data_IF_617225437427
#
_entry.id   IF_617225437427
#
_cell.length_a   1.000
_cell.length_b   1.000
_cell.length_c   1.000
_cell.angle_alpha   90.00
_cell.angle_beta   90.00
_cell.angle_gamma   90.00
#
_symmetry.space_group_name_H-M   'P 1'
#
loop_
_entity.id
_entity.type
_entity.pdbx_description
1 polymer ?
#
# COMPACT_ATOMS: atom_id res chain seq x y z
N UNK A 1 25.22 16.31 13.55
CA UNK A 1 24.50 14.73 13.81
C UNK A 1 23.74 14.32 12.91
N UNK A 2 24.53 13.56 11.83
CA UNK A 2 23.63 12.58 10.54
C UNK A 2 22.51 11.60 11.23
N UNK A 3 21.36 12.09 10.91
CA UNK A 3 20.29 10.98 11.27
C UNK A 3 20.38 10.14 10.17
N UNK A 4 20.74 8.51 10.28
CA UNK A 4 20.43 7.45 9.21
C UNK A 4 18.76 7.71 8.72
N UNK A 5 18.57 7.71 7.35
CA UNK A 5 17.70 7.76 6.90
C UNK A 5 16.94 6.39 7.01
N UNK A 6 16.18 6.24 7.84
CA UNK A 6 15.10 4.78 8.06
C UNK A 6 14.07 4.66 6.92
N UNK A 7 14.15 3.56 6.84
CA UNK A 7 13.36 3.19 5.91
C UNK A 7 12.21 2.48 6.39
N UNK A 8 10.71 2.65 6.51
CA UNK A 8 9.81 2.10 7.13
C UNK A 8 9.66 0.30 7.06
N UNK A 9 10.05 -0.18 7.66
CA UNK A 9 10.00 -1.59 8.62
C UNK A 9 8.81 -2.24 8.50
N UNK A 10 7.63 -1.32 8.30
CA UNK A 10 6.33 -1.92 8.16
C UNK A 10 5.21 -0.99 7.55
N UNK A 11 4.22 -1.58 6.86
CA UNK A 11 3.12 -0.96 6.66
C UNK A 11 2.54 0.04 7.63
N UNK A 12 2.80 -0.30 9.19
CA UNK A 12 2.15 0.54 10.21
C UNK A 12 3.30 1.12 10.43
N UNK A 13 4.64 1.18 9.78
CA UNK A 13 5.67 2.61 10.04
C UNK A 13 5.13 3.49 8.93
N UNK A 14 4.85 3.13 7.91
CA UNK A 14 4.30 3.96 6.92
C UNK A 14 3.06 4.83 7.53
N UNK A 15 2.57 4.37 7.68
CA UNK A 15 1.18 5.39 8.02
C UNK A 15 1.53 5.84 9.50
N UNK A 16 2.27 5.47 10.19
CA UNK A 16 2.71 6.46 11.55
C UNK A 16 3.91 7.70 10.97
N UNK A 17 4.47 7.17 9.82
CA UNK A 17 5.15 8.25 9.75
C UNK A 17 4.91 9.09 8.72
N UNK A 18 3.65 9.31 7.86
CA UNK A 18 3.20 9.80 6.90
C UNK A 18 2.42 11.15 7.75
N UNK A 19 2.57 12.42 7.58
CA UNK A 19 2.13 13.38 8.35
C UNK A 19 1.45 14.30 7.02
N UNK A 20 1.58 14.11 5.91
CA UNK A 20 0.99 14.04 4.11
C UNK A 20 1.06 13.54 3.25
N UNK A 21 0.01 13.66 2.67
CA UNK A 21 -0.47 12.58 1.32
C UNK A 21 0.89 12.46 0.62
N UNK A 22 2.05 13.66 0.31
CA UNK A 22 3.32 13.43 0.01
C UNK A 22 4.16 12.47 0.68
N UNK A 23 4.48 12.83 1.89
CA UNK A 23 5.35 11.25 3.06
C UNK A 23 4.80 10.34 2.42
N UNK A 24 3.26 9.76 2.28
CA UNK A 24 2.63 8.35 1.88
C UNK A 24 3.19 8.03 1.12
N UNK A 25 3.36 8.95 0.06
CA UNK A 25 3.65 8.19 -1.32
C UNK A 25 5.46 7.67 -1.25
N UNK A 26 6.37 8.82 -0.74
CA UNK A 26 7.29 8.23 -0.70
C UNK A 26 7.76 7.23 0.61
N UNK A 27 7.08 7.10 1.82
CA UNK A 27 6.77 6.27 2.98
C UNK A 27 7.00 4.91 2.06
N UNK A 28 5.71 4.81 1.16
CA UNK A 28 4.89 3.44 0.75
C UNK A 28 6.25 3.18 -0.06
N UNK A 29 6.97 3.83 -1.12
CA UNK A 29 7.99 3.18 -1.84
C UNK A 29 9.10 2.85 -1.35
N UNK A 30 9.88 3.44 -0.35
CA UNK A 30 10.49 3.23 0.79
C UNK A 30 10.18 1.53 1.21
N UNK A 31 8.66 1.97 1.71
CA UNK A 31 8.20 -0.09 2.30
C UNK A 31 8.86 -1.08 1.32
N UNK A 32 7.96 -0.80 0.28
CA UNK A 32 8.24 -1.55 -1.01
C UNK A 32 9.14 -2.32 -1.33
N UNK A 33 10.44 -1.55 -1.34
CA UNK A 33 12.28 -1.56 -1.21
C UNK A 33 12.83 -2.44 -0.40
N UNK A 34 12.18 -1.91 1.08
CA UNK A 34 12.04 -2.54 1.77
C UNK A 34 12.09 -4.28 1.87
N UNK A 35 10.71 -4.27 1.90
CA UNK A 35 9.80 -5.68 1.39
C UNK A 35 10.68 -6.48 0.23
N UNK A 36 10.93 -6.05 -0.75
CA UNK A 36 11.85 -6.47 -1.39
C UNK A 36 13.07 -7.03 -1.39
N UNK A 37 13.94 -6.27 -1.02
CA UNK A 37 14.85 -6.86 -0.16
C UNK A 37 15.10 -8.08 0.69
N UNK A 38 13.79 -8.11 2.10
CA UNK A 38 13.47 -8.84 2.77
C UNK A 38 13.41 -10.28 1.82
N UNK A 39 12.76 -10.20 1.08
CA UNK A 39 12.22 -11.40 -0.05
C UNK A 39 13.50 -11.80 -0.59
N UNK A 40 14.26 -11.28 -0.90
CA UNK A 40 15.64 -11.77 -1.92
C UNK A 40 16.18 -12.52 -0.71
N UNK A 41 16.07 -11.73 0.43
CA UNK A 41 17.23 -12.20 1.47
C UNK A 41 16.63 -13.65 2.10
N UNK A 42 14.74 -13.85 1.52
CA UNK A 42 14.65 -15.10 2.62
C UNK A 42 14.30 -14.91 3.87
N UNK A 43 14.21 -13.56 3.98
CA UNK A 43 13.75 -12.69 5.57
C UNK A 43 12.40 -13.17 5.58
N UNK A 44 11.70 -13.68 7.16
CA UNK A 44 10.48 -13.54 7.40
C UNK A 44 9.58 -12.18 6.41
N UNK A 45 8.49 -12.36 5.91
CA UNK A 45 7.71 -11.27 5.08
C UNK A 45 6.00 -10.48 5.98
N UNK A 46 6.35 -12.03 7.02
CA UNK A 46 4.98 -11.06 7.60
C UNK A 46 5.22 -10.11 8.41
N UNK A 47 6.11 -10.03 9.74
CA UNK A 47 6.27 -9.22 10.37
C UNK A 47 6.25 -7.91 9.55
N UNK A 48 6.34 -7.83 8.30
CA UNK A 48 6.28 -6.31 7.79
C UNK A 48 4.60 -6.11 7.13
N UNK A 49 3.66 -7.00 7.51
CA UNK A 49 2.41 -6.58 6.92
C UNK A 49 1.44 -6.75 7.47
N UNK A 50 1.64 -8.29 9.23
CA UNK A 50 0.76 -7.93 10.16
C UNK A 50 0.59 -6.87 11.14
N UNK A 51 1.83 -5.87 11.32
CA UNK A 51 1.10 -4.78 12.40
C UNK A 51 0.24 -4.07 11.89
N UNK A 52 -1.18 -3.83 12.44
CA UNK A 52 -1.95 -3.06 12.02
C UNK A 52 -1.45 -1.29 11.99
N UNK A 53 -2.11 -1.01 10.75
CA UNK A 53 -1.22 0.76 10.74
C UNK A 53 -2.63 1.75 11.37
N UNK A 54 -2.45 2.80 11.91
CA UNK A 54 -3.56 3.51 12.07
C UNK A 54 -3.87 4.07 10.77
N UNK A 55 -5.07 4.79 11.20
CA UNK A 55 -5.64 5.32 10.65
C UNK A 55 -5.10 6.70 10.06
N UNK A 56 -5.24 7.26 8.81
CA UNK A 56 -4.45 8.40 8.14
C UNK A 56 -5.72 9.20 7.90
N UNK A 57 -7.46 8.98 7.69
CA UNK A 57 -7.72 9.83 7.36
C UNK A 57 -8.34 10.70 8.16
N UNK A 58 -8.03 11.02 9.51
CA UNK A 58 -7.94 12.19 9.91
C UNK A 58 -7.02 13.02 10.27
N UNK A 59 -5.82 12.30 9.55
CA UNK A 59 -4.50 13.56 9.70
C UNK A 59 -4.42 14.27 8.14
N UNK A 60 -5.02 13.93 7.03
CA UNK A 60 -4.79 14.64 5.59
C UNK A 60 -6.37 14.71 4.71
N UNK A 61 -6.47 15.40 4.29
CA UNK A 61 -7.22 15.22 2.92
C UNK A 61 -7.93 13.78 2.00
N UNK A 62 -6.54 13.00 2.02
CA UNK A 62 -6.40 12.05 1.02
C UNK A 62 -6.08 10.99 1.58
N UNK A 63 -6.22 10.70 3.26
CA UNK A 63 -6.01 10.02 4.35
C UNK A 63 -6.65 8.62 3.99
N UNK A 64 -7.75 8.88 3.61
CA UNK A 64 -8.84 7.58 3.54
C UNK A 64 -8.91 7.03 2.21
N UNK A 65 -8.39 7.55 1.38
CA UNK A 65 -7.65 6.89 -0.10
C UNK A 65 -5.91 5.94 0.85
N UNK A 66 -5.42 6.78 1.21
CA UNK A 66 -4.14 5.92 1.79
C UNK A 66 -4.01 4.83 2.49
N UNK A 67 -5.68 5.10 3.66
CA UNK A 67 -5.76 4.07 4.26
C UNK A 67 -6.13 2.42 3.72
N UNK A 68 -7.03 2.32 1.93
CA UNK A 68 -7.35 1.52 1.57
C UNK A 68 -6.27 1.10 0.47
N UNK A 69 -5.29 2.13 0.50
CA UNK A 69 -4.08 1.66 -0.30
C UNK A 69 -3.64 0.83 0.46
N UNK A 70 -2.92 1.02 1.63
CA UNK A 70 -2.17 0.33 2.83
C UNK A 70 -2.60 -1.05 2.53
N UNK A 71 -4.43 -1.45 2.97
CA UNK A 71 -4.69 -2.68 3.20
C UNK A 71 -4.72 -3.04 1.69
N UNK A 72 -4.86 -2.79 0.73
CA UNK A 72 -5.01 -3.08 -1.20
C UNK A 72 -3.43 -3.67 -0.89
N UNK A 73 -2.20 -2.93 -0.35
CA UNK A 73 -1.28 -3.21 -0.88
C UNK A 73 -0.66 -4.82 0.41
N UNK A 74 -1.02 -5.01 1.27
CA UNK A 74 -0.60 -5.71 2.27
C UNK A 74 -1.47 -6.69 1.55
N UNK A 75 -2.58 -6.97 1.51
CA UNK A 75 -3.80 -8.10 0.29
C UNK A 75 -3.03 -8.39 -0.61
N UNK A 76 -2.45 -7.60 -1.51
CA UNK A 76 -2.10 -8.01 -2.55
C UNK A 76 -0.19 -8.83 -2.46
N UNK A 77 0.42 -7.90 -1.66
CA UNK A 77 1.42 -8.82 -0.63
C UNK A 77 1.55 -10.16 -0.77
N UNK A 78 0.65 -10.48 -0.08
CA UNK A 78 0.29 -11.26 0.90
C UNK A 78 0.29 -12.41 -0.39
N UNK A 79 -0.58 -11.91 -0.94
CA UNK A 79 -1.26 -13.28 -2.05
C UNK A 79 -0.31 -13.62 -3.41
N UNK A 80 0.42 -12.57 -3.53
CA UNK A 80 1.34 -13.12 -4.71
C UNK A 80 2.86 -13.70 -3.78
N UNK A 81 2.89 -13.25 -2.65
CA UNK A 81 4.32 -14.89 -1.40
C UNK A 81 3.29 -15.75 -0.74
N UNK A 82 2.39 -16.12 -1.15
CA UNK A 82 1.72 -17.09 -0.33
C UNK A 82 1.64 -17.12 0.78
N UNK A 83 1.43 -15.96 1.53
CA UNK A 83 1.13 -15.38 2.95
C UNK A 83 -0.50 -15.16 3.47
N UNK A 84 -1.05 -15.42 4.41
CA UNK A 84 -2.32 -15.37 5.06
C UNK A 84 -2.20 -13.71 5.15
N UNK A 85 -3.52 -13.13 4.22
CA UNK A 85 -3.81 -11.95 4.39
C UNK A 85 -4.16 -11.37 5.73
N UNK A 86 -3.56 -10.37 6.41
CA UNK A 86 -4.03 -9.82 7.54
C UNK A 86 -4.97 -9.19 7.97
N UNK A 87 -5.77 -9.82 9.13
CA UNK A 87 -7.07 -9.71 9.00
C UNK A 87 -7.69 -7.66 8.91
N UNK A 88 -6.78 -7.57 9.31
CA UNK A 88 -7.06 -5.69 9.76
C UNK A 88 -6.75 -5.05 8.01
N UNK A 89 -6.12 -5.75 6.93
CA UNK A 89 -6.40 -5.52 5.32
C UNK A 89 -8.19 -5.84 5.02
N UNK A 90 -8.72 -6.81 5.67
CA UNK A 90 -9.86 -6.90 5.38
C UNK A 90 -10.84 -6.08 6.05
N UNK A 91 -10.81 -5.26 6.89
CA UNK A 91 -11.98 -4.25 7.41
C UNK A 91 -12.95 -3.96 6.21
N UNK A 92 -13.89 -3.60 6.29
CA UNK A 92 -14.76 -3.45 5.58
C UNK A 92 -14.93 -2.02 5.34
N UNK A 93 -14.80 -0.82 6.30
CA UNK A 93 -14.39 0.43 6.17
C UNK A 93 -12.92 0.94 5.36
N UNK A 94 -12.00 0.13 4.81
CA UNK A 94 -11.19 0.62 3.95
C UNK A 94 -11.29 0.15 2.60
N UNK A 95 -12.87 -0.07 2.24
CA UNK A 95 -13.05 -0.19 0.58
C UNK A 95 -13.86 1.82 0.39
N UNK A 96 -13.00 1.80 -0.60
CA UNK A 96 -13.75 3.18 -0.89
C UNK A 96 -14.58 3.10 -1.43
N UNK A 97 -15.85 4.01 -1.27
CA UNK A 97 -17.17 4.33 -1.48
C UNK A 97 -17.10 4.56 -3.23
N UNK A 98 -16.48 5.57 -3.53
CA UNK A 98 -15.70 5.94 -4.84
C UNK A 98 -14.50 5.50 -5.19
N UNK A 99 -14.84 4.46 -6.79
CA UNK A 99 -13.37 4.46 -7.28
C UNK A 99 -12.67 5.31 -7.34
N UNK A 100 -11.30 5.68 -7.11
CA UNK A 100 -9.86 6.24 -7.77
C UNK A 100 -9.12 5.59 -8.07
N UNK A 101 -8.94 6.12 -9.22
CA UNK A 101 -7.68 5.75 -10.16
C UNK A 101 -6.78 6.71 -10.03
N UNK A 102 -5.30 5.82 -10.68
CA UNK A 102 -4.21 6.90 -10.59
C UNK A 102 -3.80 7.91 -11.89
N UNK A 103 -4.21 7.54 -12.93
CA UNK A 103 -4.48 7.98 -13.76
C UNK A 103 -5.70 8.87 -14.10
N UNK A 104 -5.78 9.96 -14.96
CA UNK A 104 -7.08 10.76 -15.33
C UNK A 104 -7.29 10.80 -16.70
N UNK A 105 -6.34 10.22 -17.17
CA UNK A 105 -6.88 10.02 -18.82
C UNK A 105 -7.79 9.25 -19.02
N UNK A 106 -9.19 8.77 -20.08
CA UNK A 106 -10.35 8.12 -20.20
C UNK A 106 -9.14 6.52 -20.52
N UNK A 107 -8.92 6.33 -21.64
CA UNK A 107 -7.79 5.77 -22.06
C UNK A 107 -6.86 5.05 -20.61
N UNK A 108 -6.23 5.43 -19.99
CA UNK A 108 -5.55 4.69 -18.64
C UNK A 108 -6.51 4.20 -18.12
N UNK A 109 -7.93 4.88 -17.68
CA UNK A 109 -8.81 4.39 -16.64
C UNK A 109 -9.35 3.24 -17.29
N UNK A 110 -9.84 3.13 -18.71
CA UNK A 110 -10.05 1.71 -19.16
C UNK A 110 -9.04 0.52 -18.90
N UNK A 111 -7.82 0.96 -19.11
CA UNK A 111 -6.84 0.10 -19.44
C UNK A 111 -6.84 -0.52 -17.40
N UNK A 112 -6.82 0.43 -16.57
CA UNK A 112 -6.69 0.50 -15.06
C UNK A 112 -8.02 -0.72 -14.85
N UNK A 113 -8.86 -0.53 -15.20
CA UNK A 113 -10.29 -1.38 -15.10
C UNK A 113 -10.00 -2.63 -15.52
N UNK A 114 -9.42 -2.90 -16.42
CA UNK A 114 -9.35 -4.34 -16.82
C UNK A 114 -7.70 -5.15 -15.81
N UNK A 115 -6.75 -3.63 -15.90
CA UNK A 115 -5.01 -4.70 -15.67
C UNK A 115 -4.90 -4.81 -14.09
N UNK A 116 -5.43 -3.74 -13.27
CA UNK A 116 -5.38 -3.62 -11.67
C UNK A 116 -5.61 -4.96 -10.75
N UNK A 117 -4.68 -5.17 -9.85
CA UNK A 117 -4.41 -6.22 -9.55
C UNK A 117 -5.81 -6.42 -8.62
N UNK A 118 -6.30 -7.56 -8.47
CA UNK A 118 -8.09 -7.82 -7.48
C UNK A 118 -7.74 -7.31 -6.17
N UNK A 119 -6.44 -7.56 -5.46
CA UNK A 119 -6.61 -7.24 -4.49
C UNK A 119 -6.99 -5.48 -4.20
N UNK A 120 -6.91 -5.07 -5.36
CA UNK A 120 -6.93 -3.30 -5.40
C UNK A 120 -8.38 -2.80 -5.88
N UNK A 121 -8.47 -3.37 -7.12
CA UNK A 121 -9.94 -3.68 -7.11
C UNK A 121 -11.30 -3.91 -5.91
N UNK A 122 -10.60 -4.66 -5.21
CA UNK A 122 -11.61 -5.00 -3.96
C UNK A 122 -12.04 -4.27 -3.14
N UNK A 123 -10.68 -3.07 -3.06
CA UNK A 123 -10.52 -1.79 -2.32
C UNK A 123 -11.41 -0.66 -3.11
N UNK A 124 -11.85 -0.77 -3.91
CA UNK A 124 -12.29 0.35 -5.18
C UNK A 124 -11.01 1.14 -5.44
N UNK A 125 -9.56 0.87 -5.58
CA UNK A 125 -8.50 1.27 -6.39
C UNK A 125 -7.51 1.12 -7.22
N UNK A 126 -7.62 1.63 -8.51
CA UNK A 126 -6.90 1.21 -9.58
C UNK A 126 -5.78 1.58 -9.95
N UNK A 127 -5.02 0.99 -9.75
CA UNK A 127 -3.51 1.51 -10.21
C UNK A 127 -3.01 0.13 -11.04
N UNK A 128 -1.78 0.57 -11.84
CA UNK A 128 -0.86 -0.49 -12.28
C UNK A 128 -0.18 -1.16 -11.50
N UNK A 129 0.17 -2.52 -11.83
CA UNK A 129 1.21 -3.57 -11.48
C UNK A 129 2.50 -2.91 -11.30
N UNK A 130 2.68 -2.24 -12.32
CA UNK A 130 3.97 -2.04 -12.14
C UNK A 130 4.63 -0.59 -10.83
N UNK A 131 2.89 -0.08 -10.39
CA UNK A 131 3.37 1.32 -9.91
C UNK A 131 3.89 0.32 -8.01
N UNK A 132 4.05 -1.13 -7.92
CA UNK A 132 4.08 -1.97 -6.72
C UNK A 132 6.02 -2.15 -6.79
N UNK A 133 5.81 -2.32 -8.22
CA UNK A 133 7.49 -3.07 -8.49
C UNK A 133 8.73 -1.96 -8.06
N UNK A 134 9.53 -2.31 -7.61
CA UNK A 134 10.90 -1.70 -7.21
C UNK A 134 12.04 -2.54 -8.14
N UNK A 135 11.88 -2.02 -9.30
CA UNK A 135 12.52 -2.49 -10.26
C UNK A 135 14.19 -1.46 -10.13
#
# INVERSE_FOLDING_TARGET
MSQAIRRPASLQEVAEESATYSDFGAHLKDFLHTFHFARQRTEPLEPLLAPRPPRLRARFAQGKICDAFLAATADYLSRVNDLPTPAWALEEDLVLEEPWFSEEFPALRMRLLRDTPSAFKDKNIYVFESALSVA
#
